data_IF_831938048407
#
_entry.id   IF_831938048407
#
_cell.length_a   1.000
_cell.length_b   1.000
_cell.length_c   1.000
_cell.angle_alpha   90.00
_cell.angle_beta   90.00
_cell.angle_gamma   90.00
#
_symmetry.space_group_name_H-M   'P 1'
#
loop_
_entity.id
_entity.type
_entity.pdbx_description
1 polymer ?
#
# COMPACT_ATOMS: atom_id res chain seq x y z
N UNK A 1 -18.34 -1.12 -36.51
CA UNK A 1 -17.89 -0.27 -35.84
C UNK A 1 -16.93 0.54 -36.53
N UNK A 2 -16.36 1.69 -36.00
CA UNK A 2 -15.35 2.47 -36.22
C UNK A 2 -14.10 2.04 -35.83
N UNK A 3 -12.84 1.74 -36.16
CA UNK A 3 -11.30 1.30 -34.71
C UNK A 3 -11.31 2.32 -34.01
N UNK A 4 -11.52 3.00 -34.20
CA UNK A 4 -11.25 4.05 -33.21
C UNK A 4 -12.20 3.52 -31.88
N UNK A 5 -13.45 3.86 -32.09
CA UNK A 5 -14.36 3.62 -30.95
C UNK A 5 -14.05 2.67 -29.85
N UNK A 6 -13.61 1.19 -30.70
CA UNK A 6 -13.14 0.23 -30.23
C UNK A 6 -11.88 0.57 -29.37
N UNK A 7 -10.60 1.08 -29.85
CA UNK A 7 -9.72 1.16 -29.58
C UNK A 7 -9.68 2.53 -27.84
N UNK A 8 -10.57 3.76 -28.09
CA UNK A 8 -10.74 4.30 -26.79
C UNK A 8 -11.24 3.38 -25.97
N UNK A 9 -12.43 2.28 -26.07
CA UNK A 9 -12.86 1.48 -24.89
C UNK A 9 -11.85 0.55 -24.84
N UNK A 10 -11.09 -0.20 -25.41
CA UNK A 10 -10.06 -0.85 -24.43
C UNK A 10 -8.65 0.00 -24.08
N UNK A 11 -8.52 1.49 -23.73
CA UNK A 11 -7.73 2.22 -23.07
C UNK A 11 -8.81 2.73 -21.89
N UNK A 12 -10.10 2.82 -21.98
CA UNK A 12 -11.01 3.09 -20.82
C UNK A 12 -11.15 1.89 -19.94
N UNK A 13 -11.34 0.91 -20.28
CA UNK A 13 -11.02 -0.84 -19.35
C UNK A 13 -9.61 -0.96 -19.14
N UNK A 14 -8.84 -0.39 -19.51
CA UNK A 14 -7.40 -1.19 -19.01
C UNK A 14 -6.90 -0.21 -17.85
N UNK A 15 -7.50 1.40 -18.35
CA UNK A 15 -7.55 2.67 -17.21
C UNK A 15 -8.48 1.97 -16.06
N UNK A 16 -9.60 1.52 -15.64
CA UNK A 16 -10.17 1.22 -14.64
C UNK A 16 -9.85 0.41 -14.04
N UNK A 17 -9.32 -0.80 -14.88
CA UNK A 17 -8.32 -1.67 -14.38
C UNK A 17 -7.17 -1.51 -13.48
N UNK A 18 -6.35 -0.97 -14.35
CA UNK A 18 -5.52 -0.15 -13.59
C UNK A 18 -5.65 0.52 -12.32
N UNK A 19 -6.48 1.34 -12.04
CA UNK A 19 -6.82 2.19 -11.31
C UNK A 19 -7.24 1.23 -10.29
N UNK A 20 -8.44 0.44 -10.43
CA UNK A 20 -8.88 -0.69 -9.24
C UNK A 20 -7.64 -1.32 -8.67
N UNK A 21 -6.69 -1.84 -9.48
CA UNK A 21 -5.57 -2.54 -8.93
C UNK A 21 -4.42 -2.12 -7.91
N UNK A 22 -4.46 -0.09 -8.03
CA UNK A 22 -3.90 0.55 -7.40
C UNK A 22 -4.32 0.85 -6.46
N UNK A 23 -6.13 0.69 -5.97
CA UNK A 23 -6.74 0.97 -5.26
C UNK A 23 -6.50 -0.21 -3.85
N UNK A 24 -6.51 -1.07 -4.77
CA UNK A 24 -5.97 -2.53 -3.71
C UNK A 24 -4.35 -2.27 -3.41
N UNK A 25 -3.62 -2.07 -3.92
CA UNK A 25 -2.31 -1.45 -3.66
C UNK A 25 -2.07 -0.64 -2.07
N UNK A 26 -2.98 0.22 -2.58
CA UNK A 26 -2.77 1.75 -1.48
C UNK A 26 -3.71 0.73 -0.14
N UNK A 27 -5.00 0.37 -0.28
CA UNK A 27 -5.06 -0.56 1.03
C UNK A 27 -4.45 -1.20 1.30
N UNK A 28 -3.27 -2.46 0.76
CA UNK A 28 -3.02 -3.24 1.08
C UNK A 28 -1.56 -2.78 1.85
N UNK A 29 -0.74 -1.43 1.41
CA UNK A 29 -0.10 -0.85 2.04
C UNK A 29 -0.09 -0.18 3.32
N UNK A 30 -1.75 0.66 3.33
CA UNK A 30 -2.30 0.73 4.79
C UNK A 30 -2.36 -0.04 5.99
N UNK A 31 -3.25 -1.39 5.33
CA UNK A 31 -3.33 -2.86 6.22
C UNK A 31 -1.62 -2.95 6.64
N UNK A 32 -0.64 -2.95 6.02
CA UNK A 32 0.87 -3.37 6.69
C UNK A 32 1.00 -2.40 7.24
N UNK A 33 1.23 -1.30 7.15
CA UNK A 33 1.43 -0.16 7.97
C UNK A 33 0.64 -0.16 9.44
N UNK A 34 -0.38 -0.39 9.55
CA UNK A 34 -1.35 -0.28 10.32
C UNK A 34 -0.71 -2.03 11.50
N UNK A 35 -0.54 -2.83 10.55
CA UNK A 35 -0.29 -4.10 11.74
C UNK A 35 1.05 -3.85 11.99
N UNK A 36 2.13 -3.04 11.59
CA UNK A 36 2.92 -2.57 12.33
C UNK A 36 2.86 -1.43 13.53
N UNK A 37 2.15 -0.95 13.05
CA UNK A 37 1.72 -0.15 13.74
C UNK A 37 1.09 -0.63 15.84
N UNK A 38 0.15 -1.63 15.17
CA UNK A 38 -0.37 -2.89 16.17
C UNK A 38 0.77 -3.15 16.90
N UNK A 39 2.01 -4.27 16.49
CA UNK A 39 2.56 -4.33 16.60
C UNK A 39 3.78 -3.34 17.69
N UNK A 40 3.93 -2.31 17.45
CA UNK A 40 4.65 -1.12 18.06
C UNK A 40 3.99 -0.84 19.48
N UNK A 41 2.20 -0.97 19.16
CA UNK A 41 1.43 -0.91 20.64
C UNK A 41 1.55 -1.62 21.80
N UNK A 42 1.85 -3.36 21.25
CA UNK A 42 2.08 -4.45 22.00
C UNK A 42 3.63 -4.82 21.99
N UNK A 43 4.26 -3.28 22.27
CA UNK A 43 5.36 -3.47 23.35
C UNK A 43 6.75 -3.66 22.31
N UNK A 44 6.33 -3.84 20.86
CA UNK A 44 7.92 -4.59 20.49
C UNK A 44 8.61 -3.23 19.56
N UNK A 45 9.58 -3.09 19.67
CA UNK A 45 10.93 -1.86 19.13
C UNK A 45 10.82 -2.37 17.46
N UNK A 46 11.19 -1.42 17.00
CA UNK A 46 11.48 -1.11 15.42
C UNK A 46 12.48 -2.07 14.70
N UNK A 47 13.19 -2.73 15.67
CA UNK A 47 14.61 -3.82 15.45
C UNK A 47 13.80 -5.14 15.46
N UNK A 48 13.14 -5.35 16.55
CA UNK A 48 12.54 -6.35 16.66
C UNK A 48 11.02 -6.80 15.84
N UNK A 49 10.60 -5.81 15.41
CA UNK A 49 9.68 -6.14 14.17
C UNK A 49 10.29 -5.94 12.62
N UNK A 50 11.02 -4.86 12.91
CA UNK A 50 11.40 -5.40 11.55
C UNK A 50 12.69 -6.29 10.89
N UNK A 51 13.12 -7.21 12.27
CA UNK A 51 13.90 -8.75 11.94
C UNK A 51 12.35 -9.78 11.61
N UNK A 52 11.30 -9.93 12.10
CA UNK A 52 10.26 -10.56 12.18
C UNK A 52 9.60 -10.11 10.37
N UNK A 53 9.58 -9.30 10.21
CA UNK A 53 8.83 -8.69 8.66
C UNK A 53 10.21 -8.58 7.24
N UNK A 54 11.57 -9.05 7.74
CA UNK A 54 12.43 -8.43 6.66
C UNK A 54 12.40 -7.24 6.60
N UNK A 55 12.22 -6.37 7.03
CA UNK A 55 12.68 -4.57 7.01
C UNK A 55 13.55 -3.99 7.77
N UNK A 56 14.17 -2.92 7.02
CA UNK A 56 14.94 -2.42 8.06
C UNK A 56 14.38 -1.12 9.32
N UNK A 57 14.79 -1.37 10.26
CA UNK A 57 14.28 -0.81 11.57
C UNK A 57 13.95 1.01 10.97
N UNK A 58 14.78 1.46 10.42
CA UNK A 58 13.93 2.63 9.70
C UNK A 58 12.94 2.80 8.77
N UNK A 59 13.01 1.65 8.17
CA UNK A 59 11.62 1.65 7.09
C UNK A 59 9.80 1.27 7.51
N UNK A 60 10.47 0.50 8.95
CA UNK A 60 9.56 0.15 10.00
C UNK A 60 8.70 1.57 10.37
N UNK A 61 9.83 2.33 11.38
CA UNK A 61 9.28 3.49 11.64
C UNK A 61 9.08 4.92 10.75
N UNK A 62 9.09 4.96 9.06
CA UNK A 62 8.39 5.32 8.33
C UNK A 62 7.52 5.27 7.93
N UNK A 63 6.73 3.69 7.67
CA UNK A 63 5.38 3.42 7.40
C UNK A 63 4.59 3.15 8.80
N UNK A 64 5.16 3.02 9.88
CA UNK A 64 4.41 3.31 11.03
C UNK A 64 4.04 4.76 11.29
N UNK A 65 4.65 5.91 11.19
CA UNK A 65 4.48 7.30 11.01
C UNK A 65 3.69 7.43 10.25
N UNK A 66 3.66 7.06 9.01
CA UNK A 66 2.36 7.12 7.30
C UNK A 66 1.07 7.22 8.56
N UNK A 67 0.79 6.04 9.21
CA UNK A 67 -0.64 5.90 9.46
C UNK A 67 -0.62 6.77 10.57
N UNK A 68 0.29 7.42 10.97
CA UNK A 68 -0.18 8.61 12.01
C UNK A 68 -0.61 9.79 11.31
N UNK A 69 -0.14 10.11 9.95
CA UNK A 69 -0.77 11.57 9.11
C UNK A 69 -0.88 10.98 7.86
N UNK A 70 -2.18 10.59 7.92
CA UNK A 70 -2.49 10.20 6.14
C UNK A 70 -2.74 11.84 6.05
N UNK A 71 -2.11 11.93 4.78
CA UNK A 71 -2.17 12.75 3.95
C UNK A 71 -2.81 12.94 2.50
#
# INVERSE_FOLDING_TARGET
MKPEALALDRYHYATQRWQQANTEREQAAADRARALADMSAAGLDDTAIGRRVHLSPTRVRELINKTRRPR
#
